data_IF_546624322010
#
_entry.id   IF_546624322010
#
_cell.length_a   1.000
_cell.length_b   1.000
_cell.length_c   1.000
_cell.angle_alpha   90.00
_cell.angle_beta   90.00
_cell.angle_gamma   90.00
#
_symmetry.space_group_name_H-M   'P 1'
#
loop_
_entity.id
_entity.type
_entity.pdbx_description
1 polymer ?
#
# COMPACT_ATOMS: atom_id res chain seq x y z
N UNK A 1 -77.70 35.81 11.57
CA UNK A 1 -77.08 35.00 11.55
C UNK A 1 -76.16 35.25 10.43
N UNK A 2 -74.67 35.74 10.74
CA UNK A 2 -73.63 35.67 9.80
C UNK A 2 -72.62 34.15 9.56
N UNK A 3 -72.72 33.90 8.93
CA UNK A 3 -71.88 32.46 8.67
C UNK A 3 -70.38 33.36 8.14
N UNK A 4 -69.36 32.97 9.13
CA UNK A 4 -67.88 33.38 8.31
C UNK A 4 -67.75 31.84 7.72
N UNK A 5 -66.48 32.22 6.40
CA UNK A 5 -65.72 31.39 5.80
C UNK A 5 -64.86 30.68 6.33
N UNK A 6 -65.24 29.40 6.43
CA UNK A 6 -63.66 28.47 7.08
C UNK A 6 -62.39 28.77 5.56
N UNK A 7 -61.11 29.04 6.47
CA UNK A 7 -60.14 29.21 5.64
C UNK A 7 -59.25 27.74 5.61
N UNK A 8 -59.21 27.77 4.52
CA UNK A 8 -58.51 25.78 4.24
C UNK A 8 -57.23 26.14 5.04
N UNK A 9 -56.29 25.26 5.73
CA UNK A 9 -55.34 25.08 6.37
C UNK A 9 -54.24 25.07 5.16
N UNK A 10 -53.12 25.36 5.29
CA UNK A 10 -52.07 25.07 4.11
C UNK A 10 -50.97 23.56 4.43
N UNK A 11 -51.38 22.83 3.39
CA UNK A 11 -51.09 21.46 3.38
C UNK A 11 -49.64 21.62 3.09
N UNK A 12 -48.90 20.74 4.35
CA UNK A 12 -47.49 20.82 4.19
C UNK A 12 -47.15 19.91 3.57
N UNK A 13 -46.27 20.44 2.29
CA UNK A 13 -45.55 19.92 1.52
C UNK A 13 -44.30 19.26 2.32
N UNK A 14 -44.25 17.94 2.03
CA UNK A 14 -43.47 16.97 2.18
C UNK A 14 -42.01 17.68 1.74
N UNK A 15 -41.12 18.15 2.27
CA UNK A 15 -39.81 18.72 2.21
C UNK A 15 -38.93 17.42 2.23
N UNK A 16 -39.13 16.80 0.91
CA UNK A 16 -38.00 16.31 0.13
C UNK A 16 -36.62 15.88 0.33
N UNK A 17 -35.97 15.15 1.83
CA UNK A 17 -34.63 15.39 2.11
C UNK A 17 -34.01 14.77 0.90
N UNK A 18 -33.81 15.29 -0.27
CA UNK A 18 -32.85 15.06 -1.57
C UNK A 18 -31.36 15.10 -0.45
N UNK A 19 -31.34 13.33 -0.12
CA UNK A 19 -29.97 13.14 0.46
C UNK A 19 -28.90 13.07 -0.46
N UNK A 20 -28.26 14.23 -0.13
CA UNK A 20 -26.87 14.41 -0.85
C UNK A 20 -26.06 12.65 -0.92
N UNK A 21 -25.38 12.44 -2.21
CA UNK A 21 -24.72 11.31 -2.61
C UNK A 21 -23.97 11.36 -1.77
N UNK A 22 -23.53 10.24 -1.26
CA UNK A 22 -22.80 9.99 0.09
C UNK A 22 -21.59 9.79 -1.36
N UNK A 23 -20.83 10.69 -0.62
CA UNK A 23 -19.62 10.86 -1.68
C UNK A 23 -18.71 9.54 -0.99
N UNK A 24 -18.20 8.92 -2.27
CA UNK A 24 -17.05 7.57 -2.00
C UNK A 24 -15.96 7.81 -0.90
N UNK A 25 -15.14 6.62 -0.82
CA UNK A 25 -14.23 6.77 -0.08
C UNK A 25 -13.14 7.52 -0.38
N UNK A 26 -12.81 8.47 -0.29
CA UNK A 26 -11.46 9.58 -1.09
C UNK A 26 -10.01 8.96 0.11
N UNK A 27 -9.01 8.68 -1.05
CA UNK A 27 -7.55 8.75 -0.12
C UNK A 27 -7.00 10.07 -0.67
N UNK A 28 -5.94 10.86 0.37
CA UNK A 28 -4.60 11.18 -0.39
C UNK A 28 -4.10 11.25 -1.71
N UNK A 29 -4.26 12.21 -2.31
CA UNK A 29 -3.43 11.91 -3.26
C UNK A 29 -1.78 11.56 -3.30
N UNK A 30 -1.40 11.90 -2.36
CA UNK A 30 -0.09 11.73 -2.07
C UNK A 30 0.29 10.10 -1.71
N UNK A 31 -0.50 9.91 -0.69
CA UNK A 31 -0.76 8.30 -0.61
C UNK A 31 -0.89 7.05 -1.54
N UNK A 32 -1.92 7.91 -2.28
CA UNK A 32 -1.95 6.89 -3.77
C UNK A 32 -0.98 6.89 -4.40
N UNK A 33 0.05 8.11 -4.68
CA UNK A 33 0.93 8.07 -5.53
C UNK A 33 2.19 7.28 -4.68
N UNK A 34 2.52 7.57 -3.65
CA UNK A 34 3.29 6.79 -2.96
C UNK A 34 2.94 5.08 -2.83
N UNK A 35 1.95 4.93 -2.43
CA UNK A 35 1.34 3.29 -2.32
C UNK A 35 0.88 2.96 -3.51
N UNK A 36 0.97 3.98 -5.03
CA UNK A 36 0.95 2.96 -5.92
C UNK A 36 2.56 2.27 -6.39
N UNK A 37 3.35 3.54 -6.28
CA UNK A 37 4.46 3.34 -6.82
C UNK A 37 5.06 2.05 -6.29
N UNK A 38 5.11 1.96 -4.92
CA UNK A 38 5.50 1.19 -3.93
C UNK A 38 4.79 -0.62 -3.99
N UNK A 39 3.42 -0.22 -4.13
CA UNK A 39 3.23 -1.66 -4.65
C UNK A 39 3.51 -2.42 -5.64
N UNK A 40 3.59 -1.36 -6.83
CA UNK A 40 4.01 -1.86 -7.88
C UNK A 40 5.41 -2.50 -8.29
N UNK A 41 6.40 -1.58 -7.32
CA UNK A 41 7.70 -2.13 -6.98
C UNK A 41 7.57 -3.46 -6.16
N UNK A 42 7.11 -3.57 -5.27
CA UNK A 42 6.73 -4.64 -4.47
C UNK A 42 6.21 -5.80 -5.06
N UNK A 43 5.50 -5.79 -5.93
CA UNK A 43 5.01 -7.24 -6.74
C UNK A 43 5.74 -7.01 -7.38
N UNK A 44 6.54 -6.40 -8.18
CA UNK A 44 7.98 -6.43 -9.38
C UNK A 44 9.21 -7.52 -8.62
N UNK A 45 9.71 -6.83 -7.18
CA UNK A 45 10.40 -7.46 -6.39
C UNK A 45 9.94 -9.06 -5.87
N UNK A 46 8.55 -9.09 -5.84
CA UNK A 46 8.06 -10.37 -5.48
C UNK A 46 8.09 -11.21 -6.18
N UNK A 47 7.50 -10.75 -7.43
CA UNK A 47 7.63 -12.04 -8.69
C UNK A 47 9.05 -11.98 -8.97
N UNK A 48 9.68 -11.41 -9.51
CA UNK A 48 11.28 -12.05 -9.66
C UNK A 48 12.07 -12.51 -8.58
N UNK A 49 11.49 -12.44 -7.51
CA UNK A 49 12.11 -12.83 -6.32
C UNK A 49 11.63 -14.35 -6.30
N UNK A 50 10.59 -14.66 -6.51
CA UNK A 50 10.06 -16.03 -6.75
C UNK A 50 10.57 -16.77 -8.29
N UNK A 51 11.17 -15.73 -9.13
CA UNK A 51 11.70 -16.46 -10.32
C UNK A 51 13.26 -16.71 -10.03
N UNK A 52 14.16 -16.16 -8.83
CA UNK A 52 15.20 -16.08 -8.29
C UNK A 52 15.64 -17.42 -7.88
N UNK A 53 14.45 -17.58 -6.60
CA UNK A 53 14.37 -18.35 -5.73
C UNK A 53 14.04 -19.75 -7.04
N UNK A 54 13.24 -20.27 -7.84
CA UNK A 54 12.80 -20.87 -8.42
C UNK A 54 14.56 -21.72 -9.66
N UNK A 55 14.88 -20.62 -9.53
CA UNK A 55 15.98 -20.91 -11.06
C UNK A 55 17.78 -21.21 -9.92
N UNK A 56 17.84 -20.50 -8.56
CA UNK A 56 19.05 -20.35 -8.14
C UNK A 56 19.06 -21.21 -7.29
N UNK A 57 17.94 -21.91 -6.02
CA UNK A 57 17.61 -22.03 -5.11
C UNK A 57 17.27 -23.60 -5.13
N UNK A 58 15.84 -23.61 -5.00
CA UNK A 58 14.99 -24.25 -5.21
C UNK A 58 15.03 -25.41 -3.37
N UNK A 59 15.56 -24.75 -2.39
CA UNK A 59 15.71 -25.63 -1.08
C UNK A 59 13.91 -26.42 -0.68
N UNK A 60 13.24 -25.45 -0.56
CA UNK A 60 11.84 -25.67 -0.14
C UNK A 60 10.74 -26.31 -1.33
N UNK A 61 11.78 -26.81 -2.20
CA UNK A 61 10.95 -27.35 -3.67
C UNK A 61 11.40 -26.48 -5.24
N UNK A 62 11.40 -27.46 -5.59
CA UNK A 62 12.25 -26.88 -7.07
C UNK A 62 10.67 -26.42 -8.05
N UNK A 63 10.55 -24.80 -8.32
CA UNK A 63 9.72 -24.25 -9.14
C UNK A 63 10.01 -24.48 -10.87
N UNK A 64 8.82 -25.15 -11.44
CA UNK A 64 9.18 -24.90 -12.69
C UNK A 64 9.37 -24.04 -13.15
N UNK A 65 9.86 -22.99 -13.05
CA UNK A 65 10.13 -21.75 -13.32
C UNK A 65 11.41 -21.52 -13.86
N UNK A 66 12.15 -21.95 -15.23
CA UNK A 66 13.43 -21.30 -15.46
C UNK A 66 13.40 -20.97 -16.76
N UNK A 67 13.35 -19.47 -16.37
CA UNK A 67 13.34 -18.36 -17.31
C UNK A 67 14.61 -18.08 -17.83
N UNK A 68 14.61 -17.88 -19.14
CA UNK A 68 16.23 -17.14 -19.53
C UNK A 68 16.30 -15.66 -18.89
N UNK A 69 18.02 -15.32 -18.59
CA UNK A 69 18.42 -14.05 -18.19
C UNK A 69 18.89 -13.61 -16.75
N UNK A 70 19.11 -12.83 -16.65
CA UNK A 70 20.13 -12.92 -15.11
C UNK A 70 18.65 -11.96 -14.17
N UNK A 71 18.35 -12.96 -13.86
CA UNK A 71 16.96 -12.49 -12.64
C UNK A 71 17.64 -11.97 -11.27
N UNK A 72 18.76 -12.14 -10.91
CA UNK A 72 19.21 -12.03 -9.53
C UNK A 72 19.69 -10.20 -9.83
N UNK A 73 20.42 -9.57 -11.03
CA UNK A 73 20.57 -8.43 -11.33
C UNK A 73 18.85 -7.57 -11.04
N UNK A 74 18.14 -8.64 -12.08
CA UNK A 74 16.79 -7.37 -12.10
C UNK A 74 16.01 -7.21 -10.88
N UNK A 75 15.97 -8.52 -10.16
CA UNK A 75 15.66 -8.10 -8.82
C UNK A 75 15.99 -7.53 -7.76
N UNK A 76 17.69 -7.13 -7.95
CA UNK A 76 18.33 -6.09 -7.21
C UNK A 76 18.10 -4.68 -7.47
N UNK A 77 18.25 -4.63 -8.92
CA UNK A 77 17.82 -3.15 -9.79
C UNK A 77 16.55 -2.84 -9.05
N UNK A 78 15.45 -3.86 -9.22
CA UNK A 78 13.64 -3.55 -8.37
C UNK A 78 13.83 -3.33 -6.89
N UNK A 79 15.05 -4.00 -6.38
CA UNK A 79 15.03 -3.45 -4.75
C UNK A 79 15.72 -2.14 -4.49
N UNK A 80 16.27 -1.49 -5.45
CA UNK A 80 17.08 -0.45 -5.16
C UNK A 80 15.97 0.74 -5.75
N UNK A 81 15.32 0.38 -6.96
CA UNK A 81 14.35 1.36 -7.43
C UNK A 81 13.08 1.31 -6.02
N UNK A 82 12.86 0.55 -5.18
CA UNK A 82 12.11 -0.21 -4.17
C UNK A 82 11.77 1.07 -3.07
N UNK A 83 13.32 0.78 -2.61
CA UNK A 83 14.26 1.92 -1.62
C UNK A 83 13.57 3.38 -1.07
N UNK A 84 13.58 3.97 -1.99
CA UNK A 84 13.36 5.86 -2.36
C UNK A 84 11.53 5.28 -2.00
N UNK A 85 10.59 5.09 -2.72
CA UNK A 85 9.44 4.73 -2.60
C UNK A 85 9.11 4.41 -1.24
N UNK A 86 9.59 3.33 -0.46
CA UNK A 86 9.37 2.77 0.57
C UNK A 86 9.68 3.58 1.58
N UNK A 87 10.27 4.27 1.61
CA UNK A 87 11.13 4.81 2.85
C UNK A 87 10.09 6.04 2.75
N UNK A 88 9.88 6.95 1.84
CA UNK A 88 8.81 7.88 1.78
C UNK A 88 7.32 7.34 1.68
N UNK A 89 7.23 6.72 1.53
CA UNK A 89 6.10 5.71 2.25
C UNK A 89 5.86 5.53 3.62
N UNK A 90 6.71 4.95 4.22
CA UNK A 90 7.20 4.89 5.96
C UNK A 90 7.26 6.66 6.30
N UNK A 91 7.60 7.44 6.12
CA UNK A 91 8.29 8.80 6.08
C UNK A 91 6.35 9.26 6.54
N UNK A 92 5.39 8.83 5.11
CA UNK A 92 4.11 9.68 5.04
C UNK A 92 3.35 8.63 6.50
N UNK A 93 3.18 7.12 6.29
CA UNK A 93 2.48 6.45 7.39
C UNK A 93 3.44 6.53 8.89
N UNK A 94 4.05 7.24 8.87
CA UNK A 94 4.47 7.42 10.60
C UNK A 94 4.27 8.83 10.81
N UNK A 95 4.05 9.73 9.89
CA UNK A 95 3.41 11.18 10.09
C UNK A 95 2.05 11.05 9.90
N UNK A 96 1.94 11.56 8.42
CA UNK A 96 0.56 12.26 8.05
C UNK A 96 -0.47 10.46 8.34
N UNK A 97 -0.35 8.92 7.78
CA UNK A 97 -0.61 8.16 8.47
C UNK A 97 -0.40 7.17 9.40
N UNK A 98 -0.25 7.96 10.29
CA UNK A 98 -0.19 7.40 11.59
C UNK A 98 -1.10 6.56 12.22
N UNK A 99 -2.26 6.92 12.46
CA UNK A 99 -4.32 6.67 12.56
C UNK A 99 -3.98 5.46 11.83
N UNK A 100 -3.22 5.43 10.58
CA UNK A 100 -3.40 3.83 9.79
C UNK A 100 -2.96 2.86 10.07
N UNK A 101 -1.26 3.13 10.43
CA UNK A 101 -0.73 2.54 10.91
C UNK A 101 -0.94 1.48 12.30
N UNK A 102 -1.95 2.35 13.52
CA UNK A 102 -2.84 1.32 14.45
C UNK A 102 -3.25 0.12 13.99
N UNK A 103 -3.69 -0.34 12.62
CA UNK A 103 -4.11 -1.36 12.17
C UNK A 103 -3.24 -2.61 11.63
N UNK A 104 -2.71 -3.63 12.57
CA UNK A 104 -2.35 -4.42 12.13
C UNK A 104 -1.96 -4.82 10.56
N UNK A 105 -2.96 -4.52 9.48
CA UNK A 105 -3.55 -4.52 8.45
C UNK A 105 -2.59 -4.18 7.58
N UNK A 106 -2.30 -2.72 8.13
CA UNK A 106 -1.18 -1.77 7.39
C UNK A 106 -0.16 -1.64 8.05
N UNK A 107 0.14 -1.85 9.22
CA UNK A 107 1.74 -1.82 10.05
C UNK A 107 2.45 -3.22 9.32
N UNK A 108 2.19 -4.72 9.40
CA UNK A 108 2.78 -5.64 9.05
C UNK A 108 3.26 -5.50 7.42
N UNK A 109 2.51 -5.28 6.57
CA UNK A 109 3.23 -5.02 5.24
C UNK A 109 4.22 -3.95 5.29
N UNK A 110 4.42 -2.87 5.92
CA UNK A 110 5.44 -1.91 5.71
C UNK A 110 6.68 -2.62 7.12
N UNK A 111 6.63 -3.82 8.17
CA UNK A 111 7.45 -3.98 8.86
C UNK A 111 7.85 -5.00 8.00
N UNK A 112 7.42 -6.10 7.21
CA UNK A 112 8.01 -7.08 6.67
C UNK A 112 8.42 -6.42 5.16
N UNK A 113 8.06 -5.77 4.82
CA UNK A 113 8.63 -4.87 3.58
C UNK A 113 10.51 -4.38 4.15
N UNK A 114 10.45 -3.41 5.41
CA UNK A 114 11.50 -3.06 6.00
C UNK A 114 12.43 -3.94 6.30
N UNK A 115 11.80 -5.30 6.92
CA UNK A 115 12.55 -6.80 6.55
C UNK A 115 13.08 -7.38 5.45
N UNK A 116 12.64 -7.13 4.25
CA UNK A 116 13.09 -7.55 3.47
C UNK A 116 13.50 -6.27 2.92
N UNK A 117 13.73 -5.40 2.45
CA UNK A 117 14.81 -4.63 2.15
C UNK A 117 16.33 -4.30 2.86
N UNK A 118 16.01 -4.70 4.27
CA UNK A 118 17.20 -4.52 5.12
C UNK A 118 18.05 -5.58 5.21
N UNK A 119 17.60 -6.75 4.76
CA UNK A 119 18.67 -8.06 4.52
C UNK A 119 18.66 -8.11 3.50
N UNK A 120 17.85 -7.83 2.43
CA UNK A 120 18.53 -7.64 1.00
C UNK A 120 19.53 -6.83 0.81
N UNK A 121 19.50 -5.52 1.35
CA UNK A 121 20.99 -4.28 1.67
C UNK A 121 21.96 -5.31 2.33
N UNK A 122 21.71 -6.08 3.25
CA UNK A 122 23.00 -7.24 3.98
C UNK A 122 23.52 -7.87 3.45
N UNK A 123 22.88 -8.51 2.23
CA UNK A 123 23.24 -9.41 1.39
C UNK A 123 24.19 -9.44 0.18
N UNK A 124 24.37 -7.59 0.20
CA UNK A 124 24.90 -7.06 -1.05
C UNK A 124 26.32 -6.45 -0.80
N UNK A 125 25.96 -6.49 1.19
CA UNK A 125 27.51 -5.88 2.08
C UNK A 125 28.66 -7.01 1.72
N UNK A 126 29.86 -6.34 1.02
CA UNK A 126 30.96 -7.55 0.85
C UNK A 126 31.28 -8.35 1.87
N UNK A 127 31.70 -7.57 3.03
CA UNK A 127 32.16 -8.04 4.16
C UNK A 127 31.06 -9.20 4.99
N UNK A 128 29.73 -9.54 4.70
CA UNK A 128 29.03 -10.36 4.86
C UNK A 128 28.99 -11.77 3.67
N UNK A 129 29.77 -11.37 2.56
CA UNK A 129 29.54 -12.72 1.31
C UNK A 129 30.06 -13.78 2.11
N UNK A 130 30.97 -13.60 3.00
CA UNK A 130 32.15 -14.82 3.22
C UNK A 130 31.60 -15.26 4.49
N UNK A 131 31.29 -16.69 5.03
CA UNK A 131 31.02 -17.17 6.11
C UNK A 131 29.64 -17.22 6.90
N UNK A 132 29.30 -17.46 7.70
CA UNK A 132 27.97 -18.10 8.43
C UNK A 132 27.06 -17.12 8.16
N UNK A 133 27.41 -15.77 8.20
CA UNK A 133 26.57 -14.84 8.51
C UNK A 133 25.83 -14.25 7.32
N UNK A 134 26.67 -14.87 5.56
CA UNK A 134 26.11 -14.77 4.63
C UNK A 134 24.65 -15.64 4.76
N UNK A 135 24.83 -16.47 5.55
CA UNK A 135 23.77 -17.56 5.13
C UNK A 135 22.19 -17.41 5.78
N UNK A 136 22.53 -16.70 7.22
CA UNK A 136 22.01 -16.01 7.91
C UNK A 136 21.10 -15.06 6.94
N UNK A 137 21.58 -13.90 6.63
CA UNK A 137 21.27 -12.97 5.99
C UNK A 137 20.17 -13.47 4.99
N UNK A 138 20.77 -14.65 4.03
CA UNK A 138 19.85 -15.17 2.83
C UNK A 138 18.70 -15.57 3.26
N UNK A 139 18.41 -16.52 5.01
CA UNK A 139 17.89 -16.92 5.18
C UNK A 139 16.54 -16.16 5.87
N UNK A 140 17.03 -14.95 6.50
CA UNK A 140 16.21 -13.67 6.52
C UNK A 140 15.65 -12.97 5.29
N UNK A 141 16.09 -13.29 4.23
CA UNK A 141 15.48 -12.39 2.84
C UNK A 141 14.68 -13.14 2.38
N UNK A 142 14.65 -14.52 2.26
CA UNK A 142 13.80 -15.52 1.78
C UNK A 142 12.31 -15.15 2.69
N UNK A 143 12.90 -15.63 4.31
CA UNK A 143 11.54 -15.46 5.06
C UNK A 143 10.86 -13.99 4.81
N UNK A 144 11.56 -13.15 4.65
CA UNK A 144 10.69 -11.65 4.68
C UNK A 144 10.04 -11.71 3.03
N UNK A 145 10.43 -12.57 2.39
CA UNK A 145 9.87 -12.95 1.41
C UNK A 145 8.62 -13.35 1.28
N UNK A 146 8.15 -14.74 2.31
CA UNK A 146 7.05 -15.05 2.23
C UNK A 146 6.36 -13.94 3.01
N UNK A 147 7.02 -13.34 4.36
CA UNK A 147 6.04 -12.62 5.47
C UNK A 147 5.92 -11.49 4.66
N UNK A 148 6.37 -10.86 3.58
CA UNK A 148 5.63 -9.83 2.83
C UNK A 148 4.51 -10.11 1.98
N UNK A 149 4.48 -11.76 1.50
CA UNK A 149 3.13 -12.19 0.98
C UNK A 149 2.13 -12.05 1.62
N UNK A 150 2.22 -12.74 2.64
CA UNK A 150 1.32 -13.23 3.59
C UNK A 150 0.90 -12.12 4.07
N UNK A 151 1.57 -10.48 4.64
CA UNK A 151 1.41 -9.86 4.67
C UNK A 151 0.42 -8.87 4.07
N UNK A 152 0.62 -8.64 2.74
CA UNK A 152 0.12 -8.21 1.54
C UNK A 152 -1.32 -8.76 1.41
N UNK A 153 -1.69 -10.17 1.76
CA UNK A 153 -2.54 -10.96 1.47
C UNK A 153 -3.50 -10.52 2.21
N UNK A 154 -2.91 -10.73 3.48
CA UNK A 154 -3.66 -10.35 4.95
C UNK A 154 -4.11 -8.42 4.85
N UNK A 155 -3.55 -7.42 3.84
CA UNK A 155 -3.81 -6.59 3.68
C UNK A 155 -5.37 -6.61 3.40
N UNK A 156 -4.97 -6.61 1.98
CA UNK A 156 -5.90 -6.78 0.85
C UNK A 156 -7.10 -7.03 1.38
N UNK A 157 -7.06 -8.63 2.25
CA UNK A 157 -8.25 -8.74 2.77
C UNK A 157 -8.99 -8.05 3.96
N UNK A 158 -8.14 -7.29 4.45
CA UNK A 158 -8.67 -6.36 5.49
C UNK A 158 -8.88 -5.32 4.57
N UNK A 159 -8.76 -4.54 3.35
CA UNK A 159 -9.35 -3.52 2.88
C UNK A 159 -10.70 -4.36 2.33
N UNK A 160 -10.73 -5.43 1.94
CA UNK A 160 -11.89 -5.51 1.41
C UNK A 160 -13.13 -6.01 2.21
N UNK A 161 -12.46 -6.65 3.73
CA UNK A 161 -13.88 -6.73 4.80
C UNK A 161 -14.17 -5.17 5.44
N UNK A 162 -12.97 -4.42 5.19
CA UNK A 162 -13.40 -2.90 5.78
C UNK A 162 -14.41 -1.81 5.44
N UNK A 163 -14.19 -2.14 3.58
CA UNK A 163 -14.57 -0.92 2.89
C UNK A 163 -15.30 -1.58 1.24
N UNK A 164 -14.77 -2.78 1.21
CA UNK A 164 -15.35 -3.56 0.01
C UNK A 164 -14.34 -3.02 -1.22
N UNK A 165 -14.63 -3.21 -2.47
CA UNK A 165 -14.41 -2.81 -3.42
C UNK A 165 -14.16 -1.32 -3.75
N UNK A 166 -15.42 -0.76 -3.32
CA UNK A 166 -15.24 0.94 -3.17
C UNK A 166 -13.83 1.81 -2.43
N UNK A 167 -13.49 1.25 -1.67
CA UNK A 167 -12.07 1.47 -0.70
C UNK A 167 -10.79 0.98 -1.71
N UNK A 168 -10.77 -0.30 -2.22
CA UNK A 168 -10.00 -0.74 -3.27
C UNK A 168 -9.81 0.75 -4.13
N UNK A 169 -10.61 1.05 -4.84
CA UNK A 169 -10.77 1.55 -5.95
C UNK A 169 -10.67 2.48 -5.75
N UNK A 170 -10.66 3.25 -4.51
CA UNK A 170 -10.18 4.61 -3.95
C UNK A 170 -8.77 4.81 -4.23
N UNK A 171 -8.30 3.88 -3.86
CA UNK A 171 -6.51 4.33 -4.08
C UNK A 171 -6.15 3.77 -5.65
N UNK A 172 -7.39 3.45 -6.52
CA UNK A 172 -6.89 3.14 -8.07
C UNK A 172 -6.77 4.52 -8.58
N UNK A 173 -7.92 5.26 -7.94
CA UNK A 173 -8.66 6.89 -8.59
C UNK A 173 -7.57 7.79 -8.86
N UNK A 174 -7.45 8.11 -10.24
CA UNK A 174 -6.18 9.46 -10.62
C UNK A 174 -6.96 11.11 -10.32
N UNK A 175 -8.34 11.17 -9.74
CA UNK A 175 -8.84 12.36 -9.79
C UNK A 175 -8.17 12.91 -8.40
N UNK A 176 -7.69 14.16 -8.18
CA UNK A 176 -7.45 14.78 -7.27
C UNK A 176 -8.44 15.91 -7.05
N UNK A 177 -8.56 16.02 -5.71
CA UNK A 177 -9.62 17.32 -4.99
C UNK A 177 -9.04 18.45 -5.16
N UNK A 178 -9.63 19.95 -5.07
CA UNK A 178 -9.56 21.14 -4.87
C UNK A 178 -8.22 21.16 -3.53
N UNK A 179 -7.01 21.39 -3.60
CA UNK A 179 -6.10 21.74 -2.69
C UNK A 179 -5.70 20.31 -2.46
N UNK A 180 -5.73 19.04 -3.10
CA UNK A 180 -4.47 17.46 -2.55
C UNK A 180 -4.23 17.62 -4.55
N UNK A 181 -3.63 18.63 -5.11
CA UNK A 181 -2.91 18.31 -6.13
C UNK A 181 -1.70 18.94 -5.71
N UNK A 182 -0.69 17.68 -6.64
CA UNK A 182 0.79 17.67 -6.62
C UNK A 182 1.71 18.60 -5.82
N UNK A 183 1.08 19.84 -6.39
CA UNK A 183 1.54 21.54 -5.85
C UNK A 183 1.05 21.64 -4.60
N UNK A 184 0.01 20.89 -4.07
CA UNK A 184 0.33 20.91 -2.74
C UNK A 184 0.37 20.19 -1.25
N UNK A 185 1.08 19.10 -1.97
CA UNK A 185 1.83 18.10 -1.20
C UNK A 185 2.62 18.63 -0.42
N UNK A 186 3.91 19.99 -0.46
CA UNK A 186 4.85 20.61 -0.20
C UNK A 186 3.87 21.68 1.03
N UNK A 187 2.96 22.26 0.79
CA UNK A 187 1.97 22.88 1.41
C UNK A 187 0.92 22.11 2.80
N UNK A 188 1.00 20.74 2.65
CA UNK A 188 0.24 20.11 3.55
C UNK A 188 1.14 19.22 4.39
N UNK A 189 2.66 18.93 3.95
CA UNK A 189 3.34 18.18 5.02
C UNK A 189 3.77 19.95 6.16
N UNK A 190 4.11 20.77 5.95
CA UNK A 190 4.28 22.06 6.60
C UNK A 190 2.99 21.99 7.54
N UNK A 191 1.74 22.46 7.25
CA UNK A 191 0.53 22.61 8.05
C UNK A 191 0.56 21.49 9.17
N UNK A 192 0.99 20.76 9.38
CA UNK A 192 0.66 19.68 10.92
C UNK A 192 1.92 19.32 11.32
N UNK A 193 2.89 20.43 11.59
CA UNK A 193 3.54 20.77 12.06
C UNK A 193 3.43 22.07 12.89
#
# INVERSE_FOLDING_TARGET
MSSAPVRPSPSKEGSGKHGSPKKGPYQPSLLRALHGCSALAVLGCWLTGLVVYGRYDGRWGRLPLQLPGDWIDIHGSLGVVLLPFAVLLAVYACTLGRRRLQRPSNSLPLLALGLAIGSGKLMQEDWLRSGQLHHLAYHLHLLAWLLVGVAVAAHLWGVLRLGGWPLAQSMLNTTARSGDQPSDWLRQLRRRR
#
